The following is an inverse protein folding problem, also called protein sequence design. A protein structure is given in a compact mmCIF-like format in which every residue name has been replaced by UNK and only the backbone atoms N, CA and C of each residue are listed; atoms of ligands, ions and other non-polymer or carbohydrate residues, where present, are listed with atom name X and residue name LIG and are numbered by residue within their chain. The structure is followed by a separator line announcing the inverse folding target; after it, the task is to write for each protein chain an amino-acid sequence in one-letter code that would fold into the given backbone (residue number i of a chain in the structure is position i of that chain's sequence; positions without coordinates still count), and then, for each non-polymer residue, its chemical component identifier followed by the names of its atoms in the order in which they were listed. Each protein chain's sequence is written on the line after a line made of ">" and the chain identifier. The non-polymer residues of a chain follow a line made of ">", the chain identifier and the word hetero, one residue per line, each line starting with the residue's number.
data_IF_304874555867
#
_entry.id   IF_304874555867
#
_cell.length_a   1.000
_cell.length_b   1.000
_cell.length_c   1.000
_cell.angle_alpha   90.00
_cell.angle_beta   90.00
_cell.angle_gamma   90.00
#
_symmetry.space_group_name_H-M   'P 1'
#
loop_
_entity.id
_entity.type
_entity.pdbx_description
1 polymer ?
#
# COMPACT_ATOMS: atom_id res chain seq x y z
N UNK A 1 14.61 0.46 -23.30
CA UNK A 1 14.89 1.82 -22.03
C UNK A 1 13.75 1.65 -21.15
N UNK A 2 14.05 1.85 -19.73
CA UNK A 2 13.40 2.24 -18.71
C UNK A 2 12.49 3.44 -19.17
N UNK A 3 11.35 3.92 -18.42
CA UNK A 3 10.85 4.86 -18.25
C UNK A 3 10.72 6.14 -17.80
N UNK A 4 11.19 5.27 -16.28
CA UNK A 4 12.18 6.51 -15.02
C UNK A 4 13.40 6.41 -14.88
N UNK A 5 13.95 7.33 -14.24
CA UNK A 5 14.97 6.92 -14.06
C UNK A 5 15.46 5.97 -12.93
N UNK A 6 16.91 5.92 -12.09
CA UNK A 6 16.79 5.73 -10.91
C UNK A 6 16.39 6.21 -9.89
N UNK A 7 15.61 5.38 -8.86
CA UNK A 7 15.27 6.28 -7.53
C UNK A 7 16.15 7.03 -7.21
N UNK A 8 15.51 8.60 -6.95
CA UNK A 8 16.56 9.51 -6.42
C UNK A 8 16.64 9.48 -4.38
N UNK A 9 18.04 9.44 -4.70
CA UNK A 9 18.71 9.19 -3.26
C UNK A 9 19.49 10.41 -3.01
N UNK A 10 19.59 10.62 -1.47
CA UNK A 10 20.86 11.38 -1.02
C UNK A 10 22.24 10.57 -1.23
N UNK A 11 23.17 11.55 -1.61
CA UNK A 11 24.29 11.19 -2.15
C UNK A 11 24.69 10.15 -0.87
N UNK A 12 24.48 10.37 0.35
CA UNK A 12 25.46 9.70 1.53
C UNK A 12 25.05 8.43 1.43
N UNK A 13 23.36 8.30 1.02
CA UNK A 13 22.21 7.20 1.25
C UNK A 13 22.92 6.22 -0.05
N UNK A 14 23.10 7.03 -1.45
CA UNK A 14 23.44 5.94 -1.83
C UNK A 14 24.89 5.57 -1.53
N UNK A 15 25.51 6.13 -1.51
CA UNK A 15 26.99 5.34 -1.30
C UNK A 15 26.98 4.66 -0.23
N UNK A 16 26.56 4.54 0.85
CA UNK A 16 26.34 3.75 2.14
C UNK A 16 25.23 2.64 1.50
N UNK A 17 24.10 2.30 0.34
CA UNK A 17 24.01 1.16 0.25
C UNK A 17 24.91 0.72 -0.74
N UNK A 18 25.50 1.15 -2.12
CA UNK A 18 26.42 1.30 -2.70
C UNK A 18 27.57 -0.06 -1.92
N UNK A 19 27.82 0.45 -0.52
CA UNK A 19 29.10 -0.45 0.54
C UNK A 19 28.91 -1.60 0.53
N UNK A 20 27.10 -1.61 0.99
CA UNK A 20 26.29 -3.07 1.62
C UNK A 20 26.41 -3.79 0.71
N UNK A 21 25.51 -3.41 -0.58
CA UNK A 21 25.42 -4.19 -1.55
C UNK A 21 26.75 -4.79 -2.19
N UNK A 22 28.21 -3.76 -2.42
CA UNK A 22 29.98 -4.54 -2.46
C UNK A 22 30.18 -5.22 -1.68
N UNK A 23 30.09 -5.63 -0.39
CA UNK A 23 30.85 -6.18 0.60
C UNK A 23 31.44 -7.24 0.05
N UNK A 24 32.67 -7.90 1.20
CA UNK A 24 33.49 -8.62 0.59
C UNK A 24 33.07 -10.08 -0.33
N UNK A 25 32.10 -10.30 0.68
CA UNK A 25 31.25 -11.48 0.17
C UNK A 25 30.75 -11.35 -1.27
N UNK A 26 29.82 -10.45 -1.25
CA UNK A 26 29.59 -10.53 -2.72
C UNK A 26 30.06 -10.37 -3.53
N UNK A 27 31.29 -9.61 -3.51
CA UNK A 27 32.56 -9.41 -4.39
C UNK A 27 33.34 -10.41 -5.25
N UNK A 28 34.13 -11.25 -3.94
CA UNK A 28 34.06 -12.75 -3.80
C UNK A 28 33.29 -13.75 -4.96
N UNK A 29 32.14 -13.46 -4.36
CA UNK A 29 31.14 -14.47 -5.66
C UNK A 29 30.49 -14.29 -6.73
N UNK A 30 30.94 -13.01 -7.25
CA UNK A 30 30.47 -12.71 -8.46
C UNK A 30 30.64 -11.48 -9.28
N UNK A 31 32.31 -11.09 -9.03
CA UNK A 31 32.83 -9.99 -9.05
C UNK A 31 32.88 -8.71 -9.03
N UNK A 32 33.08 -7.59 -8.86
CA UNK A 32 32.76 -6.07 -8.30
C UNK A 32 32.21 -5.68 -9.81
N UNK A 33 32.15 -5.85 -10.55
CA UNK A 33 31.48 -5.15 -11.76
C UNK A 33 29.96 -5.63 -12.16
N UNK A 34 30.03 -7.27 -11.88
CA UNK A 34 28.42 -7.33 -12.04
C UNK A 34 27.75 -7.01 -10.53
N UNK A 35 28.37 -6.98 -9.43
CA UNK A 35 27.76 -6.15 -8.40
C UNK A 35 27.43 -5.03 -8.81
N UNK A 36 28.13 -4.67 -9.43
CA UNK A 36 27.91 -2.61 -9.60
C UNK A 36 27.14 -2.71 -10.29
N UNK A 37 26.46 -3.71 -11.48
CA UNK A 37 25.65 -3.56 -12.49
C UNK A 37 24.48 -3.89 -11.26
N UNK A 38 24.30 -5.25 -11.03
CA UNK A 38 23.36 -5.55 -10.21
C UNK A 38 22.71 -4.52 -8.81
N UNK A 39 23.70 -3.86 -8.68
CA UNK A 39 22.96 -2.39 -7.44
C UNK A 39 22.32 -1.62 -8.32
N UNK A 40 22.90 -0.80 -9.39
CA UNK A 40 22.47 0.34 -10.25
C UNK A 40 21.21 -0.58 -11.07
N UNK A 41 21.11 -1.75 -11.28
CA UNK A 41 19.59 -2.19 -12.24
C UNK A 41 18.98 -2.58 -10.70
N UNK A 42 18.81 -2.60 -9.53
CA UNK A 42 18.43 -2.35 -8.09
C UNK A 42 17.62 -1.11 -7.97
N UNK A 43 18.48 -0.20 -8.21
CA UNK A 43 18.43 1.42 -8.37
C UNK A 43 17.28 1.91 -9.05
N UNK A 44 17.47 1.82 -10.41
CA UNK A 44 16.61 1.78 -11.46
C UNK A 44 15.19 0.79 -11.30
N UNK A 45 15.13 -0.48 -10.81
CA UNK A 45 13.88 -1.16 -10.67
C UNK A 45 12.88 -0.22 -9.51
N UNK A 46 13.78 -0.30 -8.44
CA UNK A 46 13.11 0.45 -7.31
C UNK A 46 12.14 1.81 -7.74
N UNK A 47 12.33 2.24 -8.81
CA UNK A 47 11.83 3.48 -9.44
C UNK A 47 10.46 3.12 -10.28
N UNK A 48 10.45 1.64 -10.62
CA UNK A 48 8.74 1.31 -11.27
C UNK A 48 8.01 0.88 -10.37
N UNK A 49 6.65 0.76 -10.73
CA UNK A 49 5.86 -0.12 -9.56
C UNK A 49 6.04 -1.56 -10.34
N UNK A 50 5.64 -2.42 -8.92
CA UNK A 50 5.34 -3.96 -9.14
C UNK A 50 4.63 -4.05 -10.25
N UNK A 51 5.25 -5.14 -11.01
CA UNK A 51 4.23 -5.55 -12.41
C UNK A 51 2.54 -6.18 -12.60
N UNK A 52 2.57 -6.60 -10.82
CA UNK A 52 1.66 -6.98 -10.21
C UNK A 52 0.83 -6.26 -9.28
N UNK A 53 -0.29 -5.79 -8.74
CA UNK A 53 -1.21 -5.35 -8.11
C UNK A 53 -1.57 -6.56 -6.98
N UNK A 54 -1.41 -7.17 -5.77
CA UNK A 54 -1.86 -7.92 -5.01
C UNK A 54 -2.45 -7.56 -4.26
N UNK A 55 -3.41 -8.65 -3.76
CA UNK A 55 -4.41 -8.20 -2.92
C UNK A 55 -4.73 -9.62 -1.94
N UNK A 56 -5.03 -9.71 -0.90
CA UNK A 56 -5.16 -10.99 -0.03
C UNK A 56 -6.94 -10.82 0.12
N UNK A 57 -7.56 -11.72 -0.02
CA UNK A 57 -8.66 -12.03 0.10
C UNK A 57 -9.05 -12.30 1.34
N UNK A 58 -10.34 -11.97 2.29
CA UNK A 58 -10.61 -12.32 3.56
C UNK A 58 -10.79 -13.68 3.44
N UNK A 59 -10.26 -14.79 3.53
CA UNK A 59 -11.27 -15.90 3.68
C UNK A 59 -11.77 -16.06 5.22
N UNK A 60 -12.09 -15.54 5.97
CA UNK A 60 -13.05 -15.53 7.05
C UNK A 60 -14.67 -15.37 6.40
N UNK A 61 -14.72 -14.25 5.60
CA UNK A 61 -15.75 -13.98 4.77
C UNK A 61 -16.34 -14.25 3.85
N UNK A 62 -15.56 -14.71 3.20
CA UNK A 62 -15.67 -15.22 1.67
C UNK A 62 -14.81 -16.12 1.08
N UNK A 63 -15.08 -16.75 0.16
CA UNK A 63 -14.05 -18.06 -0.65
C UNK A 63 -13.24 -17.67 -1.63
N UNK A 64 -12.36 -17.68 -1.99
CA UNK A 64 -11.26 -16.88 -2.99
C UNK A 64 -11.89 -16.73 -4.70
N UNK A 65 -12.89 -17.98 -4.83
CA UNK A 65 -13.59 -17.99 -6.34
C UNK A 65 -14.59 -16.84 -6.42
N UNK A 66 -15.32 -16.87 -4.94
CA UNK A 66 -16.66 -15.65 -4.89
C UNK A 66 -15.90 -14.25 -5.03
N UNK A 67 -14.49 -13.97 -4.06
CA UNK A 67 -13.88 -12.86 -4.47
C UNK A 67 -13.33 -12.34 -5.69
N UNK A 68 -12.81 -13.19 -6.23
CA UNK A 68 -12.32 -13.15 -8.05
C UNK A 68 -13.43 -13.01 -8.57
N UNK A 69 -14.74 -13.50 -8.65
CA UNK A 69 -15.52 -13.10 -9.41
C UNK A 69 -15.92 -11.86 -9.55
N UNK A 70 -16.36 -11.43 -8.29
CA UNK A 70 -17.00 -10.13 -8.00
C UNK A 70 -15.48 -9.20 -8.19
N UNK A 71 -14.24 -9.35 -8.35
CA UNK A 71 -13.10 -9.03 -8.24
C UNK A 71 -13.48 -8.47 -10.08
N UNK A 72 -13.48 -9.83 -11.01
CA UNK A 72 -13.65 -9.35 -12.51
C UNK A 72 -14.59 -8.66 -13.11
N UNK A 73 -15.67 -8.69 -12.40
CA UNK A 73 -16.75 -7.52 -12.51
C UNK A 73 -16.31 -6.24 -12.60
N UNK A 74 -15.84 -5.88 -11.09
CA UNK A 74 -15.05 -4.50 -11.00
C UNK A 74 -14.08 -3.89 -11.87
N UNK A 75 -13.35 -4.85 -12.18
CA UNK A 75 -12.26 -4.46 -12.82
C UNK A 75 -12.59 -4.31 -14.44
N UNK A 76 -14.17 -5.18 -14.91
CA UNK A 76 -14.36 -5.11 -15.81
C UNK A 76 -15.47 -3.29 -16.28
N UNK A 77 -15.77 -2.95 -15.57
CA UNK A 77 -16.42 -1.80 -14.88
C UNK A 77 -15.74 -0.18 -14.40
N UNK A 78 -14.55 -0.82 -14.30
CA UNK A 78 -12.77 0.43 -14.08
C UNK A 78 -12.33 0.20 -15.51
N UNK A 79 -12.29 -0.20 -16.40
CA UNK A 79 -11.41 -0.09 -17.10
C UNK A 79 -12.48 -0.66 -18.51
N UNK A 80 -13.29 -0.34 -18.62
CA UNK A 80 -14.45 0.39 -19.82
C UNK A 80 -14.52 -1.06 -20.72
N UNK A 81 -14.99 -2.46 -20.27
CA UNK A 81 -14.46 -3.71 -20.79
C UNK A 81 -13.29 -4.47 -21.18
N UNK A 82 -12.49 -3.37 -20.88
CA UNK A 82 -11.15 -4.30 -21.31
C UNK A 82 -10.65 -5.37 -20.51
N UNK A 83 -10.89 -6.85 -20.73
CA UNK A 83 -10.31 -7.89 -19.87
C UNK A 83 -8.58 -7.70 -19.50
N UNK A 84 -9.08 -7.84 -17.54
CA UNK A 84 -7.97 -8.13 -16.99
C UNK A 84 -7.90 -9.17 -16.44
N UNK A 85 -6.86 -10.42 -16.22
CA UNK A 85 -7.02 -11.28 -15.87
C UNK A 85 -6.84 -11.27 -14.46
N UNK A 86 -7.34 -11.57 -13.85
CA UNK A 86 -7.22 -12.04 -11.70
C UNK A 86 -6.83 -13.54 -11.84
N UNK A 87 -5.58 -13.61 -11.22
CA UNK A 87 -4.75 -15.35 -11.15
C UNK A 87 -4.88 -15.11 -9.50
N UNK A 88 -5.10 -16.59 -8.99
CA UNK A 88 -4.68 -17.01 -7.95
C UNK A 88 -3.33 -17.56 -7.78
N UNK A 89 -2.76 -17.26 -7.11
CA UNK A 89 -1.54 -17.27 -6.29
C UNK A 89 -1.17 -18.69 -6.46
N UNK A 90 0.08 -19.49 -7.00
CA UNK A 90 -0.31 -21.18 -6.76
C UNK A 90 0.24 -21.96 -5.10
N UNK A 91 0.67 -21.05 -4.48
CA UNK A 91 1.55 -21.58 -3.32
C UNK A 91 0.81 -20.34 -2.49
N UNK A 92 0.38 -19.46 -2.47
CA UNK A 92 -0.37 -18.70 -1.11
C UNK A 92 -2.15 -18.45 -1.59
N UNK A 93 -3.07 -19.24 -1.72
CA UNK A 93 -4.38 -19.83 -1.65
C UNK A 93 -5.38 -18.27 -1.63
N UNK A 94 -4.93 -17.66 -0.58
CA UNK A 94 -5.46 -16.81 -0.26
C UNK A 94 -5.02 -15.21 -1.10
N UNK A 95 -4.49 -15.16 -1.77
CA UNK A 95 -3.87 -14.11 -2.58
C UNK A 95 -4.21 -14.22 -4.14
N UNK A 96 -4.72 -13.09 -4.95
CA UNK A 96 -5.07 -12.73 -6.05
C UNK A 96 -4.30 -11.51 -6.89
N UNK A 97 -3.81 -11.66 -7.75
CA UNK A 97 -2.82 -11.52 -8.73
C UNK A 97 -3.22 -10.93 -10.01
N UNK A 98 -3.44 -9.38 -10.13
CA UNK A 98 -3.57 -8.23 -11.18
C UNK A 98 -2.85 -8.05 -12.18
N UNK A 99 -2.53 -8.48 -12.98
CA UNK A 99 -1.17 -7.80 -14.39
C UNK A 99 -1.56 -5.99 -14.11
N UNK A 100 -0.45 -5.71 -14.45
CA UNK A 100 -0.33 -4.08 -14.38
C UNK A 100 0.33 -4.34 -16.03
N UNK A 101 -0.45 -2.87 -16.25
CA UNK A 101 -0.07 -2.50 -18.22
C UNK A 101 0.60 -1.46 -18.03
N UNK A 102 1.51 -1.32 -18.67
CA UNK A 102 2.15 -0.57 -18.80
C UNK A 102 4.02 -0.82 -18.87
N UNK A 103 4.90 0.00 -19.17
CA UNK A 103 4.91 1.57 -19.65
C UNK A 103 4.16 1.99 -20.47
N UNK A 104 3.04 2.97 -20.71
CA UNK A 104 2.91 3.85 -21.54
C UNK A 104 3.51 4.99 -22.15
N UNK A 105 4.32 4.90 -23.48
CA UNK A 105 5.11 6.44 -23.82
C UNK A 105 4.02 6.95 -24.54
N UNK A 106 2.99 6.76 -25.50
CA UNK A 106 2.47 7.58 -26.21
C UNK A 106 1.34 8.18 -25.69
N UNK A 107 1.49 8.97 -24.65
CA UNK A 107 0.73 9.59 -23.84
C UNK A 107 0.85 11.38 -24.28
N UNK A 108 0.20 11.83 -24.89
CA UNK A 108 0.49 13.19 -25.02
C UNK A 108 0.00 13.94 -24.07
N UNK A 109 1.03 14.75 -23.45
CA UNK A 109 0.88 16.03 -22.52
C UNK A 109 -0.10 16.82 -22.86
N UNK A 110 -0.20 17.50 -21.45
CA UNK A 110 -1.76 18.84 -21.52
C UNK A 110 -0.86 19.63 -21.07
N UNK A 111 -1.46 21.33 -22.07
CA UNK A 111 -0.27 22.16 -21.12
C UNK A 111 -1.22 22.44 -19.58
N UNK A 112 -2.39 22.14 -19.21
CA UNK A 112 -2.56 22.44 -17.96
C UNK A 112 -2.10 21.02 -16.95
N UNK A 113 -1.37 21.46 -15.80
CA UNK A 113 -0.33 20.60 -15.13
C UNK A 113 -0.86 20.55 -13.74
N UNK A 114 -0.94 19.12 -13.10
CA UNK A 114 -0.78 19.02 -11.62
C UNK A 114 0.35 18.81 -11.49
N UNK A 115 0.98 19.07 -9.86
CA UNK A 115 1.78 18.61 -9.49
C UNK A 115 1.30 18.18 -7.95
N UNK A 116 1.91 16.72 -7.70
CA UNK A 116 1.43 16.22 -6.48
C UNK A 116 3.25 15.62 -5.38
N UNK A 117 2.90 15.61 -4.30
CA UNK A 117 4.12 15.36 -3.63
C UNK A 117 4.69 13.41 -3.68
N UNK A 118 5.97 13.20 -3.82
CA UNK A 118 6.27 11.91 -4.09
C UNK A 118 5.38 10.70 -3.88
N UNK A 119 5.22 11.03 -2.81
CA UNK A 119 4.19 9.75 -2.26
C UNK A 119 3.15 9.28 -2.81
N UNK A 120 2.40 10.46 -3.44
CA UNK A 120 1.10 10.41 -4.08
C UNK A 120 1.65 9.86 -5.20
N UNK A 121 2.53 10.20 -5.86
CA UNK A 121 2.67 10.38 -7.18
C UNK A 121 3.32 8.42 -7.14
N UNK A 122 3.71 8.03 -6.35
CA UNK A 122 3.63 6.20 -6.09
C UNK A 122 2.68 5.71 -5.38
N UNK A 123 2.15 6.45 -4.98
CA UNK A 123 0.56 5.50 -5.15
C UNK A 123 -0.81 6.10 -6.59
N UNK A 124 -0.17 7.12 -7.37
CA UNK A 124 -0.83 7.00 -8.45
C UNK A 124 0.00 5.75 -9.72
N UNK A 125 1.22 5.32 -9.54
CA UNK A 125 2.17 4.35 -10.15
C UNK A 125 1.05 3.26 -9.99
N UNK A 126 0.64 2.79 -8.89
CA UNK A 126 0.02 1.64 -8.10
C UNK A 126 -1.63 1.54 -8.51
N UNK A 127 -2.37 2.71 -8.66
CA UNK A 127 -3.20 2.67 -9.43
C UNK A 127 -4.48 3.67 -8.75
N UNK A 128 -3.43 4.37 -7.93
CA UNK A 128 -4.89 5.34 -7.24
C UNK A 128 -5.00 6.47 -8.02
N UNK A 129 -6.31 7.17 -8.10
CA UNK A 129 -7.15 8.43 -7.96
C UNK A 129 -6.17 9.41 -7.36
N UNK A 130 -6.44 10.91 -7.75
CA UNK A 130 -4.81 11.67 -7.08
C UNK A 130 -6.35 12.24 -5.88
N UNK A 131 -5.92 12.60 -4.77
CA UNK A 131 -7.01 12.65 -3.55
C UNK A 131 -6.35 14.21 -3.46
N UNK A 132 -7.11 15.11 -3.03
CA UNK A 132 -7.02 16.75 -2.85
C UNK A 132 -6.06 16.87 -1.95
N UNK A 133 -5.51 15.99 -0.79
CA UNK A 133 -4.37 16.51 0.44
C UNK A 133 -3.12 16.41 -0.50
N UNK A 134 -3.16 15.36 -1.81
CA UNK A 134 -1.30 14.93 -2.04
C UNK A 134 -1.48 16.00 -3.40
N UNK A 135 -1.82 16.78 -3.79
CA UNK A 135 -2.27 18.07 -4.47
C UNK A 135 -1.25 19.33 -3.84
N UNK A 136 0.05 19.43 -4.41
CA UNK A 136 1.01 20.45 -4.06
C UNK A 136 0.65 21.40 -5.09
N UNK A 137 1.28 21.68 -6.50
CA UNK A 137 0.49 22.54 -7.16
C UNK A 137 -0.26 22.03 -8.41
N UNK A 138 -1.26 23.27 -9.01
CA UNK A 138 -1.72 23.31 -10.42
C UNK A 138 -1.67 24.78 -10.78
N UNK A 139 -1.92 24.36 -12.46
CA UNK A 139 -1.91 25.78 -13.74
C UNK A 139 -3.10 26.69 -12.69
N UNK A 140 -3.03 28.03 -13.29
CA UNK A 140 -3.49 29.20 -12.51
C UNK A 140 -5.19 28.83 -13.47
N UNK A 141 -4.97 28.49 -14.62
CA UNK A 141 -6.53 28.66 -14.97
C UNK A 141 -7.38 27.36 -14.88
N UNK A 142 -6.78 25.93 -14.27
CA UNK A 142 -7.33 24.98 -13.94
C UNK A 142 -8.89 25.18 -13.54
N UNK A 143 -9.61 24.33 -14.09
CA UNK A 143 -11.28 24.24 -13.70
C UNK A 143 -11.71 23.04 -13.85
N UNK A 144 -12.67 22.56 -12.86
CA UNK A 144 -13.30 21.59 -12.76
C UNK A 144 -13.78 20.83 -14.59
N UNK A 145 -13.35 19.23 -14.49
CA UNK A 145 -13.68 19.03 -16.23
C UNK A 145 -12.66 18.79 -16.79
N UNK A 146 -11.50 19.58 -16.82
CA UNK A 146 -10.48 19.95 -17.43
C UNK A 146 -9.64 18.77 -17.43
N UNK A 147 -8.92 18.02 -18.64
CA UNK A 147 -7.95 17.29 -18.97
C UNK A 147 -6.81 17.42 -18.87
N UNK A 148 -5.90 17.18 -17.56
CA UNK A 148 -4.50 17.93 -17.03
C UNK A 148 -3.32 16.77 -17.20
N UNK A 149 -2.28 17.04 -17.14
CA UNK A 149 -1.33 15.91 -16.89
C UNK A 149 -1.00 16.54 -15.12
N UNK A 150 -0.69 15.08 -14.89
CA UNK A 150 -0.13 14.80 -13.71
C UNK A 150 1.24 14.24 -13.50
N UNK A 151 2.08 15.84 -12.56
CA UNK A 151 3.45 15.34 -12.69
C UNK A 151 3.74 14.61 -10.73
N UNK A 152 4.58 13.83 -10.81
CA UNK A 152 5.18 13.68 -9.28
C UNK A 152 6.39 14.88 -9.55
N UNK A 153 6.31 15.67 -8.05
CA UNK A 153 7.59 16.23 -7.19
C UNK A 153 8.63 15.27 -6.35
N UNK A 154 9.39 14.88 -7.32
CA UNK A 154 10.35 13.51 -6.71
C UNK A 154 11.30 13.86 -5.61
N UNK A 155 11.38 15.53 -5.51
CA UNK A 155 12.20 16.03 -4.63
C UNK A 155 11.51 16.64 -3.41
N UNK A 156 10.13 16.93 -3.68
CA UNK A 156 10.05 17.46 -2.72
C UNK A 156 10.37 18.72 -2.19
N UNK A 157 10.52 19.79 -4.11
CA UNK A 157 10.65 20.69 -3.98
C UNK A 157 9.72 22.43 -4.41
N UNK A 158 8.26 21.78 -5.06
CA UNK A 158 7.07 22.74 -5.18
C UNK A 158 6.67 23.01 -3.80
N UNK A 159 6.33 24.39 -4.02
CA UNK A 159 5.72 24.67 -2.37
C UNK A 159 4.32 24.71 -2.74
N UNK A 160 3.81 24.20 -1.57
CA UNK A 160 2.36 24.00 -1.52
C UNK A 160 1.60 25.43 -2.21
N UNK A 161 0.36 25.69 -2.91
CA UNK A 161 -0.01 26.12 -3.91
C UNK A 161 0.57 27.25 -4.58
N UNK A 162 1.75 26.51 -4.96
CA UNK A 162 2.76 27.26 -6.06
C UNK A 162 1.58 27.32 -7.46
N UNK A 163 1.90 28.00 -8.58
CA UNK A 163 1.51 28.34 -9.94
C UNK A 163 2.12 27.39 -11.31
N UNK A 164 3.18 27.51 -10.93
CA UNK A 164 4.12 26.85 -11.68
C UNK A 164 5.41 26.04 -10.80
N UNK A 165 5.87 25.37 -11.97
CA UNK A 165 6.97 24.79 -11.08
C UNK A 165 8.48 24.36 -12.14
N UNK A 166 9.44 25.09 -12.32
CA UNK A 166 10.55 24.58 -13.18
C UNK A 166 11.23 23.44 -12.40
N UNK A 167 11.25 22.60 -11.37
CA UNK A 167 12.09 21.81 -10.61
C UNK A 167 11.87 20.65 -11.43
N UNK A 168 12.77 19.57 -11.35
CA UNK A 168 12.13 18.04 -11.20
C UNK A 168 11.35 17.73 -11.60
N UNK A 169 10.14 17.16 -12.38
CA UNK A 169 9.36 16.46 -12.50
C UNK A 169 8.87 15.41 -13.19
N UNK A 170 8.35 14.34 -12.89
CA UNK A 170 7.88 13.18 -13.20
C UNK A 170 6.62 12.81 -13.54
N UNK A 171 6.41 12.67 -15.59
CA UNK A 171 5.45 12.56 -15.42
C UNK A 171 4.54 11.73 -15.08
N UNK A 172 3.28 11.63 -14.79
CA UNK A 172 2.13 9.77 -14.15
C UNK A 172 1.29 9.76 -15.34
N UNK A 173 1.15 10.56 -16.32
CA UNK A 173 -0.46 10.15 -16.73
C UNK A 173 -0.88 11.42 -16.99
N UNK A 174 -2.27 11.11 -17.49
CA UNK A 174 -3.07 12.54 -17.67
C UNK A 174 -4.52 11.74 -16.80
N UNK A 175 -4.82 12.95 -16.24
CA UNK A 175 -6.30 12.53 -15.48
C UNK A 175 -7.69 13.98 -15.90
N UNK A 176 -8.71 13.74 -15.42
CA UNK A 176 -10.19 14.63 -15.32
C UNK A 176 -9.56 15.38 -13.88
N UNK A 177 -9.64 16.70 -13.82
CA UNK A 177 -9.93 17.31 -12.70
C UNK A 177 -10.97 17.55 -12.35
N UNK A 178 -11.47 16.89 -10.88
CA UNK A 178 -12.87 17.08 -10.30
C UNK A 178 -12.93 18.28 -9.71
N UNK A 179 -12.00 19.22 -9.42
CA UNK A 179 -12.01 20.56 -9.32
C UNK A 179 -11.37 21.45 -9.64
N UNK A 180 -11.79 22.75 -9.44
CA UNK A 180 -10.76 23.98 -9.85
C UNK A 180 -9.77 24.53 -9.16
N UNK A 181 -8.50 24.83 -9.12
CA UNK A 181 -7.58 25.10 -8.53
C UNK A 181 -7.76 25.66 -7.00
N UNK A 182 -9.15 26.96 -6.98
CA UNK A 182 -9.60 27.95 -6.21
C UNK A 182 -10.58 26.85 -5.44
N UNK A 183 -10.71 25.38 -5.19
CA UNK A 183 -11.37 24.92 -4.46
C UNK A 183 -10.23 24.27 -3.76
N UNK A 184 -9.58 23.48 -4.66
CA UNK A 184 -8.08 23.15 -3.99
C UNK A 184 -7.50 23.85 -3.04
N UNK A 185 -7.16 25.37 -2.76
CA UNK A 185 -6.36 26.15 -2.33
C UNK A 185 -6.95 27.25 -1.51
N UNK A 186 -8.30 27.50 -1.81
CA UNK A 186 -8.78 29.14 -1.35
C UNK A 186 -10.32 27.77 -0.87
N UNK A 187 -10.25 26.85 -0.96
CA UNK A 187 -11.78 26.32 -0.71
C UNK A 187 -11.80 25.69 1.01
N UNK A 188 -12.50 24.56 1.55
CA UNK A 188 -12.69 24.53 2.74
C UNK A 188 -11.59 23.82 3.01
N UNK A 189 -10.78 23.91 3.95
CA UNK A 189 -9.37 23.72 5.19
C UNK A 189 -10.19 21.99 4.84
N UNK A 190 -9.41 21.30 4.94
CA UNK A 190 -9.17 19.75 5.06
C UNK A 190 -10.54 19.25 3.87
N UNK A 191 -10.97 19.65 2.92
CA UNK A 191 -11.32 19.38 1.93
C UNK A 191 -10.82 17.79 1.45
N UNK A 192 -11.53 17.05 1.58
CA UNK A 192 -11.09 15.37 1.03
C UNK A 192 -12.07 15.06 0.34
N UNK A 193 -11.44 13.64 -0.62
CA UNK A 193 -11.86 13.34 -2.10
C UNK A 193 -11.10 13.41 -2.86
N UNK A 194 -11.60 12.53 -4.51
CA UNK A 194 -11.15 12.57 -5.37
C UNK A 194 -10.89 14.56 -6.32
N UNK A 195 -9.52 14.95 -6.05
CA UNK A 195 -9.02 15.66 -6.83
C UNK A 195 -8.80 15.89 -8.25
N UNK A 196 -8.49 14.52 -8.76
CA UNK A 196 -7.89 14.24 -10.15
C UNK A 196 -8.52 12.62 -10.34
N UNK A 197 -9.34 12.59 -11.34
CA UNK A 197 -9.21 10.84 -11.68
C UNK A 197 -8.67 10.70 -13.18
N UNK A 198 -7.51 9.73 -12.55
CA UNK A 198 -7.30 9.51 -13.16
C UNK A 198 -7.57 8.60 -14.60
N UNK A 199 -7.39 8.92 -15.90
CA UNK A 199 -7.75 8.37 -17.17
C UNK A 199 -6.95 7.46 -18.17
N UNK A 200 -5.76 8.42 -18.05
CA UNK A 200 -4.93 7.86 -18.92
C UNK A 200 -3.35 7.62 -18.02
N UNK A 201 -2.96 6.98 -16.76
CA UNK A 201 -1.81 6.68 -16.04
C UNK A 201 -0.81 5.88 -17.20
N UNK A 202 -0.02 6.09 -16.49
CA UNK A 202 1.85 5.62 -17.54
C UNK A 202 1.71 4.06 -17.20
N UNK A 203 1.10 3.59 -16.15
CA UNK A 203 0.80 2.14 -15.49
C UNK A 203 -0.46 2.61 -15.52
N UNK A 204 -1.28 1.09 -16.23
CA UNK A 204 -2.94 0.74 -15.44
C UNK A 204 -2.91 0.02 -14.50
N UNK A 205 -2.96 0.35 -13.45
CA UNK A 205 -3.29 -0.73 -12.63
C UNK A 205 -4.61 -0.26 -11.59
N UNK A 206 -5.52 -1.15 -11.08
CA UNK A 206 -6.89 -0.91 -10.77
C UNK A 206 -6.45 0.06 -9.16
N UNK A 207 -8.10 0.91 -9.31
CA UNK A 207 -8.32 1.54 -7.47
C UNK A 207 -9.27 0.68 -6.77
N UNK A 208 -8.45 0.73 -5.96
CA UNK A 208 -8.92 -0.27 -4.66
C UNK A 208 -9.00 0.70 -3.70
N UNK A 209 -10.30 1.71 -4.09
CA UNK A 209 -10.81 2.91 -3.31
C UNK A 209 -12.05 2.23 -2.88
N UNK A 210 -12.83 1.51 -1.47
CA UNK A 210 -14.08 0.93 -1.35
C UNK A 210 -14.07 -0.22 -2.69
N UNK A 211 -13.33 -0.41 -3.22
CA UNK A 211 -13.35 -1.81 -3.37
C UNK A 211 -13.72 -2.96 -2.71
N UNK A 212 -15.05 -3.68 -2.94
CA UNK A 212 -15.15 -5.24 -1.61
C UNK A 212 -14.31 -4.88 0.01
N UNK A 213 -14.74 -3.70 0.57
CA UNK A 213 -14.04 -3.36 1.34
C UNK A 213 -13.81 -4.43 3.04
N UNK A 214 -14.50 -5.42 2.81
CA UNK A 214 -14.50 -6.41 3.82
C UNK A 214 -14.11 -7.46 3.66
N UNK A 215 -13.83 -7.52 2.11
CA UNK A 215 -13.58 -8.87 1.53
C UNK A 215 -11.86 -9.22 1.07
N UNK A 216 -11.60 -7.69 1.11
CA UNK A 216 -10.23 -7.58 0.27
C UNK A 216 -9.28 -6.21 1.25
N UNK A 217 -8.06 -7.11 0.98
CA UNK A 217 -6.94 -6.08 1.96
C UNK A 217 -5.34 -6.24 1.22
N UNK A 218 -5.20 -4.57 0.61
CA UNK A 218 -4.12 -4.38 -0.21
C UNK A 218 -2.95 -4.82 0.41
N UNK A 219 -2.30 -5.64 -0.15
CA UNK A 219 -0.96 -6.54 0.59
C UNK A 219 -0.18 -6.43 -0.58
N UNK A 220 0.95 -5.59 -0.59
CA UNK A 220 2.38 -6.46 -1.41
C UNK A 220 2.64 -7.94 -1.20
N UNK A 221 3.01 -9.24 -2.42
CA UNK A 221 2.86 -10.26 -2.33
C UNK A 221 3.79 -10.65 -0.80
N UNK A 222 5.26 -10.37 -0.61
CA UNK A 222 6.30 -10.32 0.22
C UNK A 222 5.53 -10.30 1.60
N UNK A 223 4.45 -9.24 1.76
CA UNK A 223 3.92 -8.92 3.62
C UNK A 223 3.15 -10.08 3.54
N UNK A 224 2.59 -10.77 2.41
CA UNK A 224 1.09 -11.80 2.48
C UNK A 224 2.27 -13.33 2.88
N UNK A 225 3.14 -13.36 2.25
CA UNK A 225 3.90 -14.86 2.52
C UNK A 225 4.66 -14.81 3.80
N UNK A 226 4.81 -13.65 4.69
CA UNK A 226 5.00 -13.38 6.51
C UNK A 226 4.56 -14.23 6.78
N UNK A 227 2.62 -14.00 7.28
CA UNK A 227 1.73 -15.05 7.68
C UNK A 227 1.88 -16.18 7.16
N UNK A 228 1.68 -16.57 5.97
CA UNK A 228 1.87 -18.21 5.71
C UNK A 228 3.26 -18.64 6.27
N UNK A 229 4.27 -17.88 5.99
CA UNK A 229 5.74 -18.58 6.50
C UNK A 229 6.07 -18.47 8.21
N UNK A 230 5.11 -17.54 8.74
CA UNK A 230 4.63 -17.96 10.53
C UNK A 230 3.59 -18.69 10.72
N UNK A 231 2.67 -19.68 10.03
CA UNK A 231 1.70 -20.45 10.19
C UNK A 231 1.13 -20.73 11.27
N UNK A 232 0.64 -19.66 11.85
CA UNK A 232 -0.68 -19.77 12.60
C UNK A 232 -1.25 -20.58 12.74
N UNK A 233 -1.82 -21.26 13.92
CA UNK A 233 -2.86 -22.68 14.03
C UNK A 233 -3.79 -21.94 14.86
N UNK A 234 -4.95 -22.35 14.96
CA UNK A 234 -5.81 -21.77 15.75
C UNK A 234 -5.90 -22.65 17.07
N UNK A 235 -6.24 -21.52 17.75
CA UNK A 235 -6.02 -21.49 19.60
C UNK A 235 -4.45 -21.12 19.72
N UNK A 236 -3.57 -20.62 18.80
CA UNK A 236 -2.03 -19.89 19.46
C UNK A 236 -2.77 -18.80 19.65
N UNK A 237 -1.12 -18.23 21.21
CA UNK A 237 -1.42 -16.98 21.22
C UNK A 237 -0.25 -16.33 20.51
N UNK A 238 -0.31 -15.39 19.75
CA UNK A 238 0.45 -14.53 18.95
C UNK A 238 0.83 -13.36 19.03
N UNK A 239 1.79 -12.64 19.39
CA UNK A 239 2.03 -11.09 19.55
C UNK A 239 2.97 -10.61 18.01
N UNK A 240 2.06 -9.34 17.96
CA UNK A 240 2.39 -8.84 16.82
C UNK A 240 3.13 -7.40 17.03
N UNK A 241 4.58 -7.36 17.67
CA UNK A 241 4.97 -6.20 17.98
C UNK A 241 4.88 -4.58 17.45
N UNK A 242 4.70 -4.84 16.18
CA UNK A 242 4.53 -3.63 14.99
C UNK A 242 3.42 -3.53 13.98
N UNK A 243 2.53 -3.62 14.65
CA UNK A 243 1.31 -4.65 14.10
C UNK A 243 0.69 -3.09 12.98
N UNK A 244 0.80 -2.09 12.95
CA UNK A 244 0.15 -1.27 12.42
C UNK A 244 0.49 -0.61 10.91
N UNK A 245 -0.79 -0.75 9.77
CA UNK A 245 -1.88 -0.75 10.28
C UNK A 245 -2.98 -2.46 9.93
N UNK A 246 -2.01 -3.06 10.24
CA UNK A 246 -2.61 -4.58 10.55
C UNK A 246 -2.53 -5.52 9.80
N UNK A 247 -2.33 -5.30 8.52
CA UNK A 247 -2.21 -5.99 7.43
C UNK A 247 -1.70 -7.56 7.67
N UNK A 248 -0.66 -7.74 8.43
CA UNK A 248 -0.26 -9.07 8.73
C UNK A 248 -0.97 -9.27 9.63
N UNK A 249 -1.12 -8.70 11.02
CA UNK A 249 -2.23 -8.87 11.81
C UNK A 249 -3.46 -10.02 11.89
N UNK A 250 -3.95 -9.08 10.91
CA UNK A 250 -5.70 -9.37 10.12
C UNK A 250 -5.34 -10.67 9.47
N UNK A 251 -4.40 -10.99 8.78
CA UNK A 251 -3.94 -12.25 8.32
C UNK A 251 -3.63 -13.44 8.57
N UNK A 252 -2.69 -13.06 10.06
CA UNK A 252 -2.66 -14.42 10.99
C UNK A 252 -4.45 -14.54 11.88
N UNK A 253 -4.80 -13.37 12.02
CA UNK A 253 -6.14 -13.80 12.99
C UNK A 253 -7.09 -14.74 11.71
N UNK A 254 -7.18 -14.38 9.98
CA UNK A 254 -7.97 -14.83 9.40
C UNK A 254 -7.42 -16.21 9.02
N UNK A 255 -6.11 -16.87 9.13
CA UNK A 255 -5.28 -18.24 9.16
C UNK A 255 -5.89 -19.00 10.25
N UNK A 256 -5.72 -18.35 11.70
CA UNK A 256 -6.26 -19.00 13.09
C UNK A 256 -7.83 -18.92 12.78
N UNK A 257 -8.46 -18.90 12.03
CA UNK A 257 -9.95 -19.40 10.99
C UNK A 257 -10.77 -18.27 12.29
N UNK A 258 -9.88 -17.24 13.03
CA UNK A 258 -10.78 -16.43 14.14
C UNK A 258 -11.60 -17.19 15.06
N UNK A 259 -11.72 -18.09 15.45
CA UNK A 259 -12.27 -19.41 16.47
C UNK A 259 -12.58 -18.71 17.73
N UNK A 260 -13.49 -17.74 17.89
CA UNK A 260 -14.12 -17.08 19.23
C UNK A 260 -15.13 -18.69 19.49
N UNK A 261 -14.92 -19.22 20.45
CA UNK A 261 -16.13 -20.41 21.22
C UNK A 261 -16.60 -19.07 21.75
N UNK A 262 -18.01 -19.23 21.04
CA UNK A 262 -19.03 -18.47 21.48
C UNK A 262 -19.85 -18.95 22.50
N UNK A 263 -19.03 -18.04 24.46
CA UNK A 263 -19.54 -18.46 25.18
C UNK A 263 -21.05 -18.79 25.53
N UNK A 264 -21.52 -20.00 25.66
CA UNK A 264 -22.85 -20.32 26.19
C UNK A 264 -23.16 -21.20 27.44
N UNK A 265 -21.81 -22.01 27.72
CA UNK A 265 -21.42 -22.87 28.63
C UNK A 265 -19.87 -22.66 29.10
N UNK A 266 -20.04 -21.95 30.27
CA UNK A 266 -18.90 -21.87 30.85
C UNK A 266 -18.82 -23.34 31.61
N UNK A 267 -18.22 -23.92 30.97
CA UNK A 267 -17.17 -25.06 31.65
C UNK A 267 -15.85 -25.60 31.90
N UNK A 268 -15.15 -25.16 32.88
CA UNK A 268 -13.75 -25.52 33.23
C UNK A 268 -12.89 -25.65 32.27
N UNK A 269 -12.56 -26.09 31.32
CA UNK A 269 -11.24 -25.73 30.09
C UNK A 269 -11.16 -24.82 29.27
N UNK A 270 -11.41 -23.69 29.99
CA UNK A 270 -11.18 -22.02 29.08
C UNK A 270 -9.72 -22.30 27.83
N UNK A 271 -9.15 -23.65 27.30
CA UNK A 271 -8.37 -23.65 26.68
C UNK A 271 -7.64 -23.65 25.29
N UNK A 272 -9.06 -23.13 24.59
CA UNK A 272 -9.45 -23.47 23.23
C UNK A 272 -9.36 -21.74 22.37
N UNK A 273 -9.38 -20.56 22.90
CA UNK A 273 -9.21 -19.15 22.59
C UNK A 273 -7.84 -18.93 21.74
N UNK A 274 -8.11 -18.91 20.38
CA UNK A 274 -7.02 -18.17 20.13
C UNK A 274 -6.77 -16.87 20.54
N UNK A 275 -5.65 -15.96 20.02
CA UNK A 275 -5.28 -14.70 20.58
C UNK A 275 -4.22 -14.31 19.83
N UNK A 276 -4.79 -12.95 19.29
CA UNK A 276 -3.59 -12.26 18.39
C UNK A 276 -3.89 -10.75 19.09
N UNK A 277 -2.50 -10.74 20.06
CA UNK A 277 -2.08 -9.48 20.68
C UNK A 277 -1.37 -8.76 19.53
N UNK A 278 -1.85 -7.41 18.95
CA UNK A 278 -1.49 -6.36 18.44
C UNK A 278 -0.32 -5.31 18.98
N UNK A 279 0.98 -4.97 19.03
CA UNK A 279 1.16 -3.58 19.68
C UNK A 279 1.33 -2.29 18.83
N UNK A 280 1.53 -1.15 18.69
CA UNK A 280 2.23 -0.38 17.99
C UNK A 280 2.11 1.04 19.01
N UNK A 281 2.90 1.70 18.36
CA UNK A 281 3.50 3.24 19.39
C UNK A 281 2.68 4.05 18.92
N UNK A 282 1.94 4.34 17.91
CA UNK A 282 1.55 5.61 17.49
C UNK A 282 -0.37 5.23 17.47
N UNK A 283 -1.04 6.08 18.84
CA UNK A 283 -2.75 5.45 18.57
C UNK A 283 -3.60 5.37 17.47
N UNK A 284 -2.81 6.46 16.57
CA UNK A 284 -3.48 7.24 15.43
C UNK A 284 -4.04 5.27 14.50
N UNK A 285 -2.33 4.79 14.61
CA UNK A 285 -2.07 3.52 13.71
C UNK A 285 -2.50 2.60 14.39
N UNK A 286 -2.70 2.49 15.58
CA UNK A 286 -3.43 1.33 16.43
C UNK A 286 -5.03 1.64 15.93
N UNK A 287 -5.47 2.82 15.99
CA UNK A 287 -7.28 3.03 16.05
C UNK A 287 -7.36 2.29 14.45
N UNK A 288 -6.68 2.83 13.43
CA UNK A 288 -6.77 2.28 12.06
C UNK A 288 -6.77 0.58 11.68
N UNK A 289 -6.24 -0.08 12.83
CA UNK A 289 -5.64 -1.59 12.66
C UNK A 289 -6.91 -2.21 13.24
N UNK A 290 -7.68 -1.21 14.67
CA UNK A 290 -8.98 -2.11 14.98
C UNK A 290 -10.56 -1.68 14.15
N UNK A 291 -10.25 -0.09 13.25
CA UNK A 291 -10.91 -0.17 12.32
C UNK A 291 -11.15 -1.30 11.04
N UNK A 292 -9.75 -1.70 10.41
CA UNK A 292 -9.40 -2.70 9.71
C UNK A 292 -10.02 -4.20 10.34
N UNK A 293 -9.35 -4.30 11.57
CA UNK A 293 -10.01 -5.84 12.37
C UNK A 293 -11.44 -6.17 12.07
N UNK A 294 -12.15 -4.92 12.86
CA UNK A 294 -13.78 -5.06 12.63
C UNK A 294 -14.49 -4.88 11.41
N UNK A 295 -13.74 -4.60 10.42
CA UNK A 295 -14.18 -4.45 8.86
C UNK A 295 -14.09 -5.70 8.32
N UNK A 296 -12.59 -6.09 8.32
CA UNK A 296 -12.85 -7.50 8.14
C UNK A 296 -13.24 -8.84 8.82
N UNK A 297 -14.49 -8.29 10.05
CA UNK A 297 -14.84 -9.30 11.19
C UNK A 297 -14.23 -10.07 11.78
N UNK A 298 -12.55 -9.44 12.09
CA UNK A 298 -11.66 -10.24 13.10
C UNK A 298 -12.22 -9.80 14.64
N UNK A 299 -12.31 -10.67 15.72
CA UNK A 299 -12.73 -10.67 16.81
C UNK A 299 -11.25 -11.06 17.66
N UNK A 300 -11.12 -12.21 17.51
CA UNK A 300 -9.74 -12.45 18.39
C UNK A 300 -8.16 -11.75 18.71
N UNK A 301 -8.55 -10.59 17.56
CA UNK A 301 -7.07 -9.12 17.54
C UNK A 301 -7.29 -8.24 18.75
N UNK A 302 -6.16 -8.54 19.72
CA UNK A 302 -6.46 -7.40 20.77
C UNK A 302 -5.47 -6.43 20.62
N UNK A 303 -5.64 -5.07 19.78
CA UNK A 303 -4.87 -3.94 20.07
C UNK A 303 -4.71 -2.92 20.94
N UNK A 304 -3.45 -2.31 21.25
CA UNK A 304 -2.72 -2.02 22.10
C UNK A 304 -1.92 -0.85 21.55
N UNK A 305 -1.81 0.28 22.31
CA UNK A 305 -1.04 1.38 21.87
C UNK A 305 0.16 1.01 23.04
N UNK A 306 1.33 0.65 22.69
CA UNK A 306 2.25 0.33 23.48
C UNK A 306 3.30 0.54 22.80
N UNK A 307 4.31 0.49 23.65
CA UNK A 307 5.84 0.80 23.11
C UNK A 307 6.89 -0.81 22.87
N UNK A 308 6.48 -1.34 21.94
CA UNK A 308 7.36 -3.04 22.01
C UNK A 308 8.08 -3.12 23.11
N UNK A 309 9.25 -2.43 23.08
CA UNK A 309 10.61 -1.79 23.68
C UNK A 309 10.65 -2.76 25.03
N UNK A 310 9.07 -2.47 25.36
CA UNK A 310 8.94 -2.47 27.15
C UNK A 310 7.88 -3.53 27.34
N UNK A 311 7.51 -4.10 26.32
CA UNK A 311 6.94 -5.43 26.78
C UNK A 311 7.12 -6.62 27.95
N UNK A 312 8.31 -6.52 28.45
CA UNK A 312 9.00 -7.62 29.09
C UNK A 312 9.41 -6.72 30.19
N UNK A 313 9.01 -6.01 30.63
CA UNK A 313 9.58 -4.90 31.83
C UNK A 313 8.85 -5.62 32.59
N UNK A 314 9.77 -6.69 33.65
CA UNK A 314 9.62 -7.69 34.69
C UNK A 314 9.71 -6.85 36.14
N UNK A 315 8.89 -5.79 36.13
CA UNK A 315 8.72 -4.97 37.26
C UNK A 315 7.86 -4.44 38.08
N UNK A 316 6.30 -4.95 37.58
CA UNK A 316 5.04 -5.23 38.19
C UNK A 316 4.54 -6.22 38.16
N UNK A 317 4.62 -7.31 39.07
CA UNK A 317 4.46 -8.48 39.19
C UNK A 317 5.10 -8.33 40.58
N UNK A 318 5.12 -8.06 41.84
CA UNK A 318 4.89 -7.70 43.22
C UNK A 318 4.18 -7.27 43.53
N UNK A 319 3.19 -7.95 44.74
CA UNK A 319 2.01 -7.73 45.44
C UNK A 319 1.59 -6.68 45.44
N UNK A 320 -0.21 -6.58 44.87
CA UNK A 320 -1.68 -6.17 45.55
C UNK A 320 -2.18 -6.90 45.55
N UNK A 321 -2.38 -7.61 46.58
CA UNK A 321 -3.78 -8.51 47.18
C UNK A 321 -4.50 -7.03 46.78
#
# INVERSE_FOLDING_TARGET
>A
MPIFHKISLRPEVENYLKQSFLNKEVVSASSKQEAERKFEALLIRLAHPPSFTTVRVNTHLASVEYVRDLLLEELQKQFRGLRVPVLQHPTLPDVLLIPVTGPRRNIERRQCEVIVGAQCGNAVLRGAHVYVPGIVSASKFMKAGDVISVYSDIKGKCKKGAKEFDGTKVFLGNGISELSRKDIFNGIPDLKGIGIRMTEPIYLSPSFDNVLPSYLFLQNLPSAVVAHVLNPQPGEKILDLCAAPGGKTTHIAALMQDQILFYLIKTIDDTFQGEVIALDKVLNKVEKLKQNASLLGLHSIRAFCFDATKALKLGVIDGTE
#
